data_IF_735105020317
#
_entry.id   IF_735105020317
#
_cell.length_a   1.000
_cell.length_b   1.000
_cell.length_c   1.000
_cell.angle_alpha   90.00
_cell.angle_beta   90.00
_cell.angle_gamma   90.00
#
_symmetry.space_group_name_H-M   'P 1'
#
loop_
_entity.id
_entity.type
_entity.pdbx_description
1 polymer ?
#
# COMPACT_ATOMS: atom_id res chain seq x y z
N UNK A 1 19.33 44.95 -48.58
CA UNK A 1 20.62 45.61 -47.69
C UNK A 1 20.57 44.35 -46.49
N UNK A 2 22.14 43.59 -46.84
CA UNK A 2 23.28 43.73 -46.56
C UNK A 2 23.27 43.36 -45.09
N UNK A 3 24.16 42.81 -44.61
CA UNK A 3 24.87 42.90 -42.85
C UNK A 3 25.52 41.10 -43.05
N UNK A 4 26.73 41.12 -43.32
CA UNK A 4 27.79 39.88 -42.63
C UNK A 4 28.11 40.24 -41.61
N UNK A 5 28.63 39.69 -41.07
CA UNK A 5 29.00 39.14 -39.45
C UNK A 5 29.63 37.87 -38.98
N UNK A 6 31.02 37.30 -39.82
CA UNK A 6 32.00 36.53 -39.24
C UNK A 6 32.13 36.11 -37.86
N UNK A 7 32.59 35.32 -38.12
CA UNK A 7 33.06 33.59 -37.65
C UNK A 7 34.30 33.83 -36.49
N UNK A 8 34.58 33.67 -35.40
CA UNK A 8 35.71 32.97 -34.61
C UNK A 8 35.78 31.59 -34.00
N UNK A 9 36.79 30.47 -35.27
CA UNK A 9 37.08 29.71 -34.63
C UNK A 9 38.18 29.51 -34.31
N UNK A 10 38.24 29.31 -32.34
CA UNK A 10 39.41 28.70 -31.50
C UNK A 10 40.00 27.59 -31.77
N UNK A 11 41.11 27.64 -31.99
CA UNK A 11 41.93 26.41 -32.88
C UNK A 11 42.51 26.19 -31.22
N UNK A 12 42.33 25.07 -30.48
CA UNK A 12 43.60 24.34 -29.24
C UNK A 12 44.10 23.55 -30.01
N UNK A 13 45.38 23.53 -29.76
CA UNK A 13 46.68 22.56 -29.99
C UNK A 13 46.98 21.83 -28.58
N UNK A 14 46.62 20.38 -29.13
CA UNK A 14 46.74 19.65 -27.77
C UNK A 14 48.71 19.19 -28.04
N UNK A 15 49.54 19.85 -26.72
CA UNK A 15 50.78 19.34 -26.44
C UNK A 15 50.83 18.15 -25.84
N UNK A 16 51.42 17.37 -26.95
CA UNK A 16 51.70 15.57 -26.14
C UNK A 16 53.41 15.73 -25.91
N UNK A 17 53.40 15.69 -23.64
CA UNK A 17 54.21 15.44 -23.13
C UNK A 17 54.60 13.82 -23.53
N UNK A 18 55.99 13.37 -24.13
CA UNK A 18 55.96 12.42 -23.88
C UNK A 18 57.54 12.61 -22.42
N UNK A 19 56.73 11.23 -22.26
CA UNK A 19 58.12 10.82 -20.58
C UNK A 19 58.65 9.65 -20.70
N UNK A 20 59.81 9.55 -20.54
CA UNK A 20 60.79 8.41 -20.61
C UNK A 20 60.87 7.39 -19.90
N UNK A 21 60.84 6.20 -19.99
CA UNK A 21 60.76 4.95 -19.23
C UNK A 21 62.13 4.32 -18.82
N UNK A 22 62.22 5.04 -17.47
CA UNK A 22 63.41 4.50 -17.04
C UNK A 22 63.23 2.70 -15.88
N UNK A 23 63.66 1.65 -17.15
CA UNK A 23 64.18 0.49 -15.90
C UNK A 23 64.98 0.09 -15.08
N UNK A 24 64.12 0.26 -14.00
CA UNK A 24 65.37 -0.33 -12.70
C UNK A 24 64.88 -1.99 -12.68
N UNK A 25 65.99 -2.55 -12.76
CA UNK A 25 65.87 -4.10 -12.29
C UNK A 25 65.77 -4.14 -10.87
N UNK A 26 65.21 -5.32 -10.00
CA UNK A 26 64.79 -5.61 -8.76
C UNK A 26 65.69 -6.82 -8.52
N UNK A 27 66.59 -6.82 -8.16
CA UNK A 27 67.10 -8.02 -7.66
C UNK A 27 65.92 -9.71 -7.66
N UNK A 28 66.21 -10.72 -7.22
CA UNK A 28 65.64 -11.92 -7.05
C UNK A 28 65.62 -12.58 -5.48
N UNK A 29 64.72 -12.35 -4.65
CA UNK A 29 64.48 -12.62 -3.13
C UNK A 29 64.17 -14.25 -3.39
N UNK A 30 65.05 -14.90 -2.90
CA UNK A 30 64.38 -16.00 -2.25
C UNK A 30 63.18 -16.38 -1.49
N UNK A 31 61.95 -17.37 -1.37
CA UNK A 31 60.71 -16.93 -0.92
C UNK A 31 61.76 -18.08 0.48
N UNK A 32 61.49 -18.11 1.48
CA UNK A 32 61.38 -18.66 2.71
C UNK A 32 60.32 -19.69 3.13
N UNK A 33 61.39 -20.83 3.96
CA UNK A 33 60.59 -21.98 4.23
C UNK A 33 59.02 -22.14 4.82
N UNK A 34 58.22 -23.01 4.06
CA UNK A 34 57.15 -23.38 4.66
C UNK A 34 56.55 -23.91 6.30
N UNK A 35 56.00 -22.93 7.25
CA UNK A 35 55.68 -24.08 8.13
C UNK A 35 55.00 -25.12 8.02
N UNK A 36 55.14 -26.22 9.24
CA UNK A 36 54.68 -27.13 8.72
C UNK A 36 53.31 -26.98 9.46
N UNK A 37 52.32 -27.62 8.87
CA UNK A 37 50.50 -27.86 9.56
C UNK A 37 50.66 -28.67 10.64
N UNK A 38 50.07 -27.99 11.44
CA UNK A 38 49.35 -28.49 12.49
C UNK A 38 47.92 -28.55 12.31
N UNK A 39 47.73 -29.81 12.96
CA UNK A 39 45.95 -29.99 12.81
C UNK A 39 45.18 -29.41 13.68
N UNK A 40 44.58 -28.20 13.26
CA UNK A 40 43.60 -27.27 13.80
C UNK A 40 42.01 -28.36 14.03
N UNK A 41 41.60 -28.74 15.08
CA UNK A 41 40.33 -29.16 15.18
C UNK A 41 39.58 -28.18 14.91
N UNK A 42 38.41 -28.19 13.59
CA UNK A 42 37.79 -27.14 13.31
C UNK A 42 36.64 -26.81 13.83
N UNK A 43 36.68 -25.75 15.00
CA UNK A 43 35.57 -24.99 15.29
C UNK A 43 34.62 -24.34 13.91
N UNK A 44 33.39 -24.67 13.52
CA UNK A 44 32.48 -24.24 12.90
C UNK A 44 32.46 -22.19 13.28
N UNK A 45 32.84 -21.62 12.89
CA UNK A 45 32.62 -20.39 12.64
C UNK A 45 31.51 -20.75 12.21
N UNK A 46 30.26 -20.39 12.77
CA UNK A 46 29.07 -20.12 12.69
C UNK A 46 28.98 -18.48 12.08
N UNK A 47 29.11 -18.11 10.73
CA UNK A 47 28.94 -17.00 10.21
C UNK A 47 27.64 -15.99 11.36
N UNK A 48 27.44 -15.25 12.10
CA UNK A 48 26.30 -14.16 11.95
C UNK A 48 25.64 -14.19 10.95
N UNK A 49 24.27 -14.71 10.53
CA UNK A 49 23.59 -14.44 9.52
C UNK A 49 23.65 -12.72 9.63
N UNK A 50 23.75 -11.62 8.42
CA UNK A 50 23.74 -10.69 8.76
C UNK A 50 22.19 -10.41 8.83
N UNK A 51 21.76 -9.39 10.09
CA UNK A 51 20.14 -9.12 9.93
C UNK A 51 19.73 -8.46 8.50
N UNK A 52 18.74 -9.32 7.67
CA UNK A 52 18.36 -8.68 6.20
C UNK A 52 17.31 -7.57 6.55
N UNK A 53 17.98 -6.33 6.35
CA UNK A 53 17.44 -5.21 6.10
C UNK A 53 16.18 -5.30 5.68
N UNK A 54 15.00 -5.02 6.14
CA UNK A 54 13.54 -5.12 5.55
C UNK A 54 14.03 -3.74 5.34
N UNK A 55 13.71 -3.07 3.89
CA UNK A 55 13.07 -1.71 3.67
C UNK A 55 12.56 -0.76 4.64
N UNK A 56 12.65 0.32 5.13
CA UNK A 56 12.02 0.76 6.30
C UNK A 56 11.05 1.73 5.31
N UNK A 57 9.66 1.62 6.01
CA UNK A 57 8.88 2.94 5.01
C UNK A 57 8.73 4.44 4.92
N UNK A 58 9.04 5.01 3.85
CA UNK A 58 9.32 5.80 3.75
C UNK A 58 7.96 7.18 2.85
N UNK A 59 7.63 8.03 4.29
CA UNK A 59 7.09 9.37 4.14
C UNK A 59 6.55 9.83 2.81
N UNK A 60 8.32 10.20 2.88
CA UNK A 60 8.62 11.00 1.64
C UNK A 60 8.11 10.28 -0.06
N UNK A 61 8.63 9.05 -0.25
CA UNK A 61 7.99 8.26 -1.71
C UNK A 61 6.33 7.98 -1.19
N UNK A 62 5.82 7.83 0.00
CA UNK A 62 3.84 7.68 -0.39
C UNK A 62 3.63 9.53 -0.29
N UNK A 63 4.81 10.32 -0.25
CA UNK A 63 3.61 11.64 -0.73
C UNK A 63 4.46 11.90 -2.34
N UNK A 64 5.29 11.26 -3.10
CA UNK A 64 5.24 11.62 -4.44
C UNK A 64 4.49 10.55 -4.73
N UNK A 65 4.01 9.49 -4.66
CA UNK A 65 2.75 8.87 -5.12
C UNK A 65 1.23 9.59 -4.87
N UNK A 66 1.62 10.25 -4.05
CA UNK A 66 -0.12 10.89 -3.69
C UNK A 66 0.28 12.31 -5.05
N UNK A 67 1.38 13.37 -5.11
CA UNK A 67 1.58 13.72 -6.14
C UNK A 67 1.03 13.46 -7.45
N UNK A 68 1.25 12.03 -7.70
CA UNK A 68 1.08 11.88 -8.78
C UNK A 68 -0.18 11.06 -9.45
N UNK A 69 -0.83 10.91 -8.33
CA UNK A 69 -2.40 10.70 -8.46
C UNK A 69 -3.34 12.07 -8.68
N UNK A 70 -2.69 13.04 -7.79
CA UNK A 70 -3.39 14.19 -8.27
C UNK A 70 -3.07 14.74 -9.20
N UNK A 71 -1.88 14.82 -9.93
CA UNK A 71 -1.38 15.49 -11.35
C UNK A 71 -2.53 14.87 -12.64
N UNK A 72 -2.77 13.24 -12.83
CA UNK A 72 -4.24 13.04 -13.28
C UNK A 72 -5.25 13.90 -13.34
N UNK A 73 -5.76 14.41 -11.80
CA UNK A 73 -6.87 15.16 -11.42
C UNK A 73 -7.97 14.29 -11.00
N UNK A 74 -9.36 14.52 -10.94
CA UNK A 74 -10.49 14.11 -10.14
C UNK A 74 -10.66 12.52 -11.46
N UNK A 75 -10.90 11.70 -10.26
CA UNK A 75 -10.10 10.14 -10.78
C UNK A 75 -11.65 9.27 -10.57
N UNK A 76 -13.24 9.90 -10.95
CA UNK A 76 -14.01 9.09 -10.56
C UNK A 76 -14.29 7.64 -11.93
N UNK A 77 -15.26 6.47 -11.35
CA UNK A 77 -15.12 5.47 -12.19
C UNK A 77 -15.62 5.86 -13.32
N UNK A 78 -15.25 4.76 -14.49
CA UNK A 78 -14.71 4.85 -15.66
C UNK A 78 -14.66 5.67 -16.60
N UNK A 79 -13.33 6.75 -15.88
CA UNK A 79 -12.51 7.82 -16.62
C UNK A 79 -11.22 7.43 -17.02
N UNK A 80 -10.98 8.58 -17.55
CA UNK A 80 -9.36 8.48 -18.35
C UNK A 80 -8.75 8.43 -17.15
N UNK A 81 -9.18 9.25 -16.10
CA UNK A 81 -8.32 9.40 -15.50
C UNK A 81 -7.59 8.74 -14.09
N UNK A 82 -8.50 7.82 -14.09
CA UNK A 82 -8.68 7.00 -13.31
C UNK A 82 -7.99 5.66 -13.95
N UNK A 83 -8.47 5.28 -15.08
CA UNK A 83 -7.44 4.41 -15.98
C UNK A 83 -6.25 4.33 -16.02
N UNK A 84 -5.55 5.79 -16.10
CA UNK A 84 -4.25 6.12 -15.91
C UNK A 84 -3.67 6.30 -14.46
N UNK A 85 -4.70 6.36 -13.32
CA UNK A 85 -4.01 5.83 -12.01
C UNK A 85 -4.00 4.53 -12.01
N UNK A 86 -4.74 3.62 -12.41
CA UNK A 86 -4.91 2.21 -12.50
C UNK A 86 -3.43 1.26 -12.70
N UNK A 87 -3.31 2.38 -14.36
CA UNK A 87 -2.12 1.59 -15.07
C UNK A 87 -0.62 2.57 -14.13
N UNK A 88 -0.77 3.38 -13.63
CA UNK A 88 0.26 3.42 -12.42
C UNK A 88 0.53 2.96 -11.24
N UNK A 89 -0.52 2.78 -10.49
CA UNK A 89 -1.14 1.77 -9.23
C UNK A 89 -0.12 0.05 -10.00
N UNK A 90 -0.25 -0.33 -10.85
CA UNK A 90 -0.14 -1.62 -11.91
C UNK A 90 1.31 -1.74 -12.00
N UNK A 91 1.49 -0.70 -12.47
CA UNK A 91 3.27 -0.89 -12.99
C UNK A 91 3.88 -0.18 -11.32
N UNK A 92 3.84 0.59 -10.95
CA UNK A 92 4.61 0.56 -9.19
C UNK A 92 4.73 -0.69 -8.40
N UNK A 93 3.27 -2.12 -8.43
CA UNK A 93 3.33 -2.85 -7.89
C UNK A 93 4.16 -3.89 -8.71
N UNK A 94 4.20 -3.84 -9.69
CA UNK A 94 4.48 -4.68 -10.77
C UNK A 94 6.21 -4.43 -11.05
N UNK A 95 6.97 -3.13 -10.26
CA UNK A 95 8.27 -2.47 -10.12
C UNK A 95 8.68 -2.91 -8.86
N UNK A 96 8.01 -3.73 -7.75
CA UNK A 96 8.19 -4.12 -6.78
C UNK A 96 8.39 -5.55 -6.95
N UNK A 97 8.32 -6.55 -7.91
CA UNK A 97 8.33 -7.30 -7.98
C UNK A 97 7.15 -8.68 -7.73
N UNK A 98 5.50 -7.59 -7.64
CA UNK A 98 4.67 -8.38 -7.13
C UNK A 98 4.29 -9.12 -8.34
N UNK A 99 3.00 -10.20 -8.12
CA UNK A 99 1.95 -10.53 -9.17
C UNK A 99 1.19 -9.41 -8.65
N UNK A 100 0.60 -8.94 -9.93
CA UNK A 100 -0.68 -8.11 -10.22
C UNK A 100 -1.48 -8.66 -10.49
N UNK A 101 -3.05 -8.63 -10.91
CA UNK A 101 -4.27 -8.95 -11.61
C UNK A 101 -4.93 -8.15 -11.29
N UNK A 102 -6.23 -7.79 -12.56
CA UNK A 102 -7.00 -6.57 -12.11
C UNK A 102 -8.11 -7.88 -12.16
N UNK A 103 -9.19 -7.31 -11.36
CA UNK A 103 -10.38 -7.85 -10.95
C UNK A 103 -11.38 -6.65 -11.95
N UNK A 104 -11.97 -6.96 -13.40
CA UNK A 104 -12.63 -5.80 -14.25
C UNK A 104 -14.53 -6.48 -14.53
N UNK A 105 -14.67 -5.86 -13.55
CA UNK A 105 -16.46 -5.57 -13.58
C UNK A 105 -16.91 -4.73 -14.01
N UNK A 106 -18.61 -5.17 -14.12
CA UNK A 106 -19.46 -3.84 -14.71
C UNK A 106 -20.54 -3.34 -13.36
N UNK A 107 -20.50 -2.52 -13.30
CA UNK A 107 -21.43 -2.28 -12.21
C UNK A 107 -22.40 -0.77 -12.58
N UNK A 108 -24.19 -1.56 -12.12
CA UNK A 108 -25.41 -0.79 -12.45
C UNK A 108 -25.23 0.40 -11.60
N UNK A 109 -25.14 1.63 -12.19
CA UNK A 109 -25.06 2.87 -10.99
C UNK A 109 -26.29 3.53 -11.19
N UNK A 110 -26.46 4.81 -10.50
CA UNK A 110 -27.46 5.62 -10.61
C UNK A 110 -27.01 6.59 -12.18
N UNK A 111 -25.96 6.47 -12.08
CA UNK A 111 -25.64 7.35 -13.75
C UNK A 111 -25.18 6.08 -14.78
N UNK A 112 -25.59 5.02 -14.60
CA UNK A 112 -25.92 4.36 -15.97
C UNK A 112 -24.75 2.71 -15.29
N UNK A 113 -24.49 1.78 -16.17
CA UNK A 113 -23.47 0.86 -16.94
C UNK A 113 -22.00 1.38 -16.30
N UNK A 114 -21.43 1.21 -15.44
CA UNK A 114 -20.14 1.81 -15.58
C UNK A 114 -18.99 0.49 -15.32
N UNK A 115 -17.48 0.39 -16.04
CA UNK A 115 -16.85 -0.22 -16.25
C UNK A 115 -15.73 -0.13 -15.13
N UNK A 116 -15.44 -0.70 -14.04
CA UNK A 116 -14.59 -1.07 -12.91
C UNK A 116 -13.52 -2.18 -13.21
N UNK A 117 -12.73 -1.80 -12.25
CA UNK A 117 -11.86 -2.89 -12.01
C UNK A 117 -11.00 -2.75 -10.39
N UNK A 118 -10.68 -3.63 -9.98
CA UNK A 118 -10.13 -3.86 -8.39
C UNK A 118 -8.68 -4.37 -9.07
N UNK A 119 -7.34 -3.50 -7.98
CA UNK A 119 -6.21 -4.16 -8.53
C UNK A 119 -5.63 -5.08 -7.42
N UNK A 120 -5.20 -5.96 -7.96
CA UNK A 120 -4.95 -7.21 -6.41
C UNK A 120 -3.51 -7.78 -6.82
N UNK A 121 -2.32 -7.37 -5.74
CA UNK A 121 -1.26 -7.58 -5.72
C UNK A 121 -1.03 -8.80 -4.51
N UNK A 122 -0.27 -9.39 -4.55
CA UNK A 122 0.25 -10.62 -3.35
C UNK A 122 1.18 -11.22 -3.22
N UNK A 123 1.70 -10.84 -2.12
CA UNK A 123 2.45 -11.32 -0.98
C UNK A 123 2.54 -12.81 -0.70
N UNK A 124 2.80 -13.78 -1.39
CA UNK A 124 2.87 -15.31 -0.67
C UNK A 124 2.90 -15.62 0.84
N UNK A 125 2.29 -15.75 1.23
CA UNK A 125 3.08 -16.81 3.03
C UNK A 125 3.16 -18.16 2.64
N UNK A 126 3.50 -18.73 4.21
CA UNK A 126 3.66 -19.55 4.63
C UNK A 126 3.11 -20.52 4.66
N UNK A 127 1.57 -20.21 4.74
CA UNK A 127 -0.33 -20.69 4.49
C UNK A 127 -0.96 -20.08 3.71
N UNK A 128 -2.20 -20.75 3.64
CA UNK A 128 -3.15 -19.83 3.13
C UNK A 128 -3.99 -18.77 3.68
N UNK A 129 -3.79 -18.54 4.87
CA UNK A 129 -4.89 -17.78 6.04
C UNK A 129 -3.80 -16.34 5.19
N UNK A 130 -5.17 -15.87 4.43
CA UNK A 130 -4.83 -14.55 3.85
C UNK A 130 -5.43 -13.05 4.37
N UNK A 131 -4.78 -12.44 4.99
CA UNK A 131 -4.51 -10.87 5.69
C UNK A 131 -4.69 -10.07 4.43
N UNK A 132 -6.16 -8.90 4.06
CA UNK A 132 -6.10 -8.29 2.67
C UNK A 132 -5.39 -6.75 3.66
N UNK A 133 -4.52 -5.92 2.75
CA UNK A 133 -4.49 -4.52 3.37
C UNK A 133 -5.36 -4.09 1.81
N UNK A 134 -6.21 -3.08 2.62
CA UNK A 134 -6.87 -2.55 1.51
C UNK A 134 -6.94 -1.05 1.27
N UNK A 135 -7.60 -0.03 0.13
CA UNK A 135 -7.99 1.17 0.45
C UNK A 135 -8.79 1.27 -1.44
N UNK A 136 -9.66 1.87 -1.44
CA UNK A 136 -10.16 2.43 -2.69
C UNK A 136 -9.33 3.59 -3.45
N UNK A 137 -9.36 3.61 -4.91
CA UNK A 137 -8.74 4.36 -5.42
C UNK A 137 -9.27 5.44 -6.65
N UNK A 138 -10.65 5.17 -6.59
CA UNK A 138 -11.42 6.05 -7.43
C UNK A 138 -11.80 7.43 -5.76
N UNK A 139 -11.82 8.95 -6.81
CA UNK A 139 -12.99 9.90 -6.30
C UNK A 139 -14.12 10.08 -6.16
N UNK A 140 -14.61 10.80 -5.54
CA UNK A 140 -16.09 11.03 -5.75
C UNK A 140 -16.12 11.54 -6.82
N UNK A 141 -17.08 12.23 -7.17
CA UNK A 141 -18.04 12.47 -8.84
C UNK A 141 -18.40 13.71 -8.23
N UNK A 142 -17.68 14.75 -8.97
CA UNK A 142 -18.96 16.11 -8.30
C UNK A 142 -19.23 17.18 -10.14
N UNK A 143 -19.96 17.42 -10.55
CA UNK A 143 -20.05 17.91 -11.88
C UNK A 143 -19.65 19.19 -12.05
N UNK A 144 -19.90 20.02 -10.46
CA UNK A 144 -19.23 21.22 -10.75
C UNK A 144 -18.13 22.07 -9.50
N UNK A 145 -17.32 20.83 -9.37
CA UNK A 145 -16.69 20.99 -8.34
C UNK A 145 -15.08 19.85 -8.94
N UNK A 146 -13.69 20.52 -9.03
CA UNK A 146 -13.00 20.08 -8.89
C UNK A 146 -11.81 19.49 -8.13
N UNK A 147 -12.27 18.13 -7.47
CA UNK A 147 -12.02 17.14 -6.33
C UNK A 147 -10.91 16.42 -6.86
N UNK A 148 -9.87 16.61 -6.21
CA UNK A 148 -8.69 15.29 -6.34
C UNK A 148 -8.43 14.70 -5.62
N UNK A 149 -9.26 15.12 -4.28
CA UNK A 149 -8.81 13.58 -3.40
C UNK A 149 -7.90 13.36 -2.92
N UNK A 150 -6.77 14.36 -1.96
CA UNK A 150 -5.31 14.18 -1.95
C UNK A 150 -5.27 13.35 -0.88
N UNK A 151 -6.46 13.67 0.34
CA UNK A 151 -6.37 12.66 1.34
C UNK A 151 -7.23 11.24 0.91
N UNK A 152 -8.38 12.16 0.26
CA UNK A 152 -9.82 10.94 0.28
C UNK A 152 -9.31 10.95 -1.94
N UNK A 153 -8.63 9.51 -2.45
CA UNK A 153 -7.94 8.53 -1.34
C UNK A 153 -6.73 8.83 -1.09
N UNK A 154 -6.10 9.27 -1.77
CA UNK A 154 -4.61 9.24 -2.53
C UNK A 154 -3.31 9.03 -2.01
N UNK A 155 -3.64 9.44 -0.47
CA UNK A 155 -3.00 9.52 0.46
C UNK A 155 -3.12 7.56 0.97
N UNK A 156 -4.22 6.97 0.88
CA UNK A 156 -3.96 5.42 1.70
C UNK A 156 -3.72 4.86 0.38
N UNK A 157 -4.06 4.83 -0.88
CA UNK A 157 -3.54 4.34 -1.99
C UNK A 157 -2.19 4.14 -2.31
N UNK A 158 -1.30 5.60 -1.69
CA UNK A 158 0.18 5.89 -1.54
C UNK A 158 0.76 5.06 -0.51
N UNK A 159 -0.01 5.21 0.42
CA UNK A 159 0.71 4.79 1.77
C UNK A 159 0.57 2.65 1.29
N UNK A 160 -0.13 2.22 0.78
CA UNK A 160 -0.62 0.61 0.17
C UNK A 160 0.62 0.50 -0.61
N UNK A 161 0.76 1.43 -1.74
CA UNK A 161 1.69 1.10 -2.67
C UNK A 161 3.21 1.09 -1.97
N UNK A 162 3.61 2.01 -0.89
CA UNK A 162 4.89 2.21 -0.42
C UNK A 162 4.87 0.58 0.46
N UNK A 163 3.75 0.51 1.37
CA UNK A 163 3.96 -0.85 1.60
C UNK A 163 3.92 -2.06 0.75
N UNK A 164 3.45 -2.48 -0.13
CA UNK A 164 3.84 -3.33 -0.96
C UNK A 164 5.09 -3.14 -1.57
N UNK A 165 5.95 -2.06 -1.81
CA UNK A 165 7.27 -1.65 -1.87
C UNK A 165 8.10 -2.27 -0.59
N UNK A 166 7.84 -2.59 0.61
CA UNK A 166 8.52 -2.79 1.80
C UNK A 166 8.23 -4.19 1.68
N UNK A 167 7.01 -4.77 2.16
CA UNK A 167 6.91 -5.92 1.90
C UNK A 167 7.57 -6.78 0.61
N UNK A 168 7.68 -6.65 -0.61
CA UNK A 168 7.94 -6.90 -1.78
C UNK A 168 9.20 -7.31 -1.82
N UNK A 169 9.87 -6.18 -0.93
CA UNK A 169 11.94 -6.15 -0.85
C UNK A 169 11.54 -7.49 0.27
N UNK A 170 10.95 -8.00 0.88
CA UNK A 170 11.47 -8.93 1.58
C UNK A 170 11.55 -10.28 1.20
N UNK A 171 13.04 -10.89 1.73
CA UNK A 171 13.56 -12.44 1.66
C UNK A 171 12.60 -13.42 2.44
N UNK A 172 12.25 -12.79 3.53
CA UNK A 172 11.35 -13.86 4.49
C UNK A 172 9.75 -13.94 3.86
N UNK A 173 9.75 -15.34 3.79
CA UNK A 173 7.59 -15.25 3.39
C UNK A 173 7.19 -15.11 4.96
N UNK A 174 6.21 -14.10 4.89
CA UNK A 174 5.50 -14.27 6.33
C UNK A 174 5.02 -15.20 5.99
N UNK A 175 4.02 -15.27 7.64
CA UNK A 175 3.04 -16.98 8.43
C UNK A 175 2.33 -16.82 7.43
N UNK A 176 1.11 -15.30 7.12
CA UNK A 176 0.01 -15.37 6.34
C UNK A 176 0.21 -15.05 4.73
N UNK A 177 -0.65 -15.10 3.82
CA UNK A 177 -0.39 -14.20 2.53
C UNK A 177 -1.31 -13.09 2.62
N UNK A 178 -0.53 -12.14 2.25
CA UNK A 178 -0.83 -10.99 1.96
C UNK A 178 -1.41 -10.47 0.80
N UNK A 179 -2.46 -9.82 0.51
CA UNK A 179 -2.99 -9.23 -0.73
C UNK A 179 -3.31 -8.29 -0.61
N UNK A 180 -2.64 -6.74 -1.30
CA UNK A 180 -3.02 -5.67 -1.40
C UNK A 180 -3.98 -5.30 -2.35
N UNK A 181 -5.37 -4.65 -2.00
CA UNK A 181 -6.57 -4.30 -2.98
C UNK A 181 -7.00 -3.09 -3.08
N UNK A 182 -6.73 -2.38 -3.96
CA UNK A 182 -7.54 -1.11 -4.29
C UNK A 182 -8.53 -1.68 -5.01
N UNK A 183 -9.18 -0.90 -4.28
CA UNK A 183 -11.19 -1.01 -4.96
C UNK A 183 -11.46 0.25 -5.68
N UNK A 184 -12.26 -0.08 -6.94
CA UNK A 184 -12.62 1.28 -7.64
C UNK A 184 -14.26 1.15 -7.03
N UNK A 185 -15.07 2.31 -7.05
CA UNK A 185 -16.35 2.89 -6.72
C UNK A 185 -16.35 2.36 -5.48
N UNK A 186 -15.83 2.87 -4.75
CA UNK A 186 -15.87 2.86 -3.27
C UNK A 186 -17.21 4.20 -3.05
N UNK A 187 -17.11 5.55 -3.78
CA UNK A 187 -17.58 6.63 -3.50
C UNK A 187 -19.35 6.59 -4.33
N UNK A 188 -19.87 6.77 -3.73
CA UNK A 188 -21.13 7.20 -3.89
C UNK A 188 -21.47 8.31 -5.55
N UNK A 189 -22.33 7.68 -6.31
CA UNK A 189 -22.45 8.80 -7.56
C UNK A 189 -23.76 9.58 -6.97
N UNK A 190 -24.62 9.51 -6.42
CA UNK A 190 -25.45 11.06 -5.76
C UNK A 190 -24.42 11.28 -4.37
N UNK A 191 -25.45 12.43 -4.30
CA UNK A 191 -24.46 13.41 -3.18
C UNK A 191 -24.09 13.24 -1.99
N UNK A 192 -25.42 12.45 -1.73
CA UNK A 192 -24.97 11.89 -0.07
C UNK A 192 -24.50 10.40 0.01
N UNK A 193 -24.55 9.61 0.63
CA UNK A 193 -24.00 8.36 1.17
C UNK A 193 -25.01 6.63 0.86
N UNK A 194 -26.09 7.60 0.87
CA UNK A 194 -27.29 6.60 0.88
C UNK A 194 -28.35 7.23 0.30
N UNK A 195 -28.13 8.26 -0.66
CA UNK A 195 -29.20 8.97 -1.56
C UNK A 195 -30.09 8.24 -2.20
N UNK A 196 -29.14 7.36 -2.99
CA UNK A 196 -29.66 5.99 -3.53
C UNK A 196 -29.30 4.71 -3.77
N UNK A 197 -29.89 4.37 -4.22
CA UNK A 197 -29.05 2.50 -4.32
C UNK A 197 -30.44 1.97 -3.15
N UNK A 198 -30.25 1.00 -2.65
CA UNK A 198 -31.42 0.50 -1.63
C UNK A 198 -30.07 -0.92 -0.65
N UNK A 199 -30.27 -1.32 0.17
CA UNK A 199 -29.92 -2.41 1.61
C UNK A 199 -29.28 -3.33 0.45
N UNK A 200 -29.97 -3.76 -0.26
CA UNK A 200 -29.34 -4.71 -1.45
C UNK A 200 -28.27 -4.21 -2.38
N UNK A 201 -28.11 -3.33 -2.91
CA UNK A 201 -27.76 -2.80 -4.07
C UNK A 201 -27.38 -1.20 -3.27
N UNK A 202 -26.67 -0.76 -2.56
CA UNK A 202 -26.49 0.58 -2.29
C UNK A 202 -25.42 1.11 -3.50
N UNK A 203 -25.47 3.05 -3.86
CA UNK A 203 -24.73 3.36 -4.40
C UNK A 203 -23.52 3.81 -3.71
N UNK A 204 -22.93 2.82 -3.69
CA UNK A 204 -20.93 3.06 -3.11
C UNK A 204 -20.74 1.40 -2.87
N UNK A 205 -19.06 1.12 -2.09
CA UNK A 205 -18.69 0.09 -2.62
C UNK A 205 -18.45 -0.66 -3.49
N UNK A 206 -18.72 -0.32 -4.42
CA UNK A 206 -19.39 -1.50 -5.78
C UNK A 206 -18.16 -2.13 -5.62
N UNK A 207 -16.75 -1.80 -5.46
CA UNK A 207 -15.71 -2.85 -5.36
C UNK A 207 -15.41 -3.76 -4.77
N UNK A 208 -15.66 -3.34 -3.27
CA UNK A 208 -15.31 -4.29 -2.21
C UNK A 208 -16.55 -5.45 -2.21
N UNK A 209 -17.86 -4.89 -1.96
CA UNK A 209 -18.54 -5.67 -2.57
C UNK A 209 -18.63 -7.20 -3.86
N UNK A 210 -18.07 -6.42 -5.30
CA UNK A 210 -17.68 -7.26 -5.56
C UNK A 210 -16.57 -8.18 -5.52
N UNK A 211 -15.77 -7.85 -4.84
CA UNK A 211 -14.34 -8.59 -4.22
C UNK A 211 -14.79 -9.90 -3.43
N UNK A 212 -15.57 -9.48 -2.48
CA UNK A 212 -16.12 -10.36 -1.64
C UNK A 212 -16.84 -11.85 -2.44
N UNK A 213 -17.78 -11.18 -3.29
CA UNK A 213 -18.52 -12.01 -4.16
C UNK A 213 -17.29 -12.75 -4.96
N UNK A 214 -16.20 -12.51 -5.48
CA UNK A 214 -15.35 -13.14 -5.87
C UNK A 214 -14.47 -13.99 -5.25
N UNK A 215 -14.19 -13.54 -4.01
CA UNK A 215 -13.88 -14.58 -2.69
C UNK A 215 -14.21 -15.66 -2.72
N UNK A 216 -16.02 -15.53 -2.73
CA UNK A 216 -16.63 -16.43 -2.27
C UNK A 216 -16.63 -17.80 -3.25
N UNK A 217 -16.70 -17.14 -4.90
CA UNK A 217 -16.77 -17.81 -6.02
C UNK A 217 -15.64 -18.70 -6.19
N UNK A 218 -14.16 -18.27 -5.63
CA UNK A 218 -12.86 -19.14 -5.45
C UNK A 218 -12.62 -19.90 -4.49
N UNK A 219 -13.74 -19.63 -3.21
CA UNK A 219 -13.20 -20.77 -2.54
C UNK A 219 -12.60 -20.02 -1.24
N UNK A 220 -12.00 -18.38 -1.58
CA UNK A 220 -11.06 -18.12 -0.71
C UNK A 220 -11.75 -17.45 0.56
N UNK A 221 -12.84 -17.31 0.66
CA UNK A 221 -13.60 -16.57 1.29
C UNK A 221 -12.95 -16.66 3.08
N UNK A 222 -13.49 -18.32 3.08
CA UNK A 222 -12.81 -19.05 4.49
C UNK A 222 -11.57 -19.11 4.88
N UNK A 223 -10.25 -18.74 3.85
CA UNK A 223 -9.25 -18.65 4.51
C UNK A 223 -8.87 -17.28 4.45
N UNK A 224 -9.71 -16.08 4.27
CA UNK A 224 -9.64 -14.22 4.28
C UNK A 224 -9.93 -14.30 5.95
N UNK A 225 -8.96 -14.24 6.54
CA UNK A 225 -8.78 -14.40 7.88
C UNK A 225 -9.00 -12.84 8.64
N UNK A 226 -8.23 -11.87 7.98
CA UNK A 226 -8.19 -10.54 8.31
C UNK A 226 -8.75 -9.45 7.05
N UNK A 227 -8.92 -8.65 7.04
CA UNK A 227 -8.90 -7.07 6.56
C UNK A 227 -9.14 -5.63 7.18
N UNK A 228 -7.94 -5.21 6.41
CA UNK A 228 -7.34 -4.00 7.08
C UNK A 228 -7.38 -2.56 6.24
N UNK A 229 -8.37 -1.80 6.13
CA UNK A 229 -8.82 -1.13 5.08
C UNK A 229 -8.20 0.59 5.59
N UNK A 230 -7.62 1.18 4.57
CA UNK A 230 -6.80 2.92 4.41
C UNK A 230 -7.77 3.47 3.92
N UNK A 231 -8.53 4.23 5.05
CA UNK A 231 -8.99 5.34 4.64
C UNK A 231 -8.91 6.97 5.14
N UNK A 232 -8.57 7.89 3.98
CA UNK A 232 -8.68 9.50 4.67
C UNK A 232 -7.23 9.22 5.88
N UNK A 233 -6.30 8.38 6.26
CA UNK A 233 -5.65 8.26 6.92
C UNK A 233 -4.06 9.01 6.75
N UNK A 234 -3.82 10.64 5.63
CA UNK A 234 -3.37 11.09 5.76
C UNK A 234 -3.11 12.49 5.74
N UNK A 235 -3.91 12.59 6.63
CA UNK A 235 -4.02 14.68 6.93
C UNK A 235 -3.05 14.50 7.96
N UNK A 236 -2.12 15.85 7.69
CA UNK A 236 -1.19 16.17 8.56
C UNK A 236 -1.30 16.49 10.09
N UNK A 237 -3.05 16.98 10.42
CA UNK A 237 -3.44 16.88 11.90
C UNK A 237 -3.78 15.37 11.77
N UNK A 238 -3.54 14.20 11.83
CA UNK A 238 -3.99 12.97 11.87
C UNK A 238 -4.18 12.18 13.44
N UNK A 239 -5.43 11.65 13.64
CA UNK A 239 -6.08 11.55 14.85
C UNK A 239 -7.35 10.20 14.13
N UNK A 240 -6.56 8.98 14.63
CA UNK A 240 -7.56 8.28 13.83
C UNK A 240 -8.56 7.91 15.45
N UNK A 241 -9.59 7.43 15.36
CA UNK A 241 -10.38 7.25 16.42
C UNK A 241 -10.50 5.81 16.11
N UNK A 242 -11.73 5.35 17.02
CA UNK A 242 -12.17 3.98 16.84
C UNK A 242 -13.22 3.51 16.17
N UNK A 243 -13.62 2.94 14.92
CA UNK A 243 -14.53 2.95 14.01
C UNK A 243 -15.32 1.87 14.76
N UNK A 244 -17.05 2.04 14.87
CA UNK A 244 -17.60 1.09 15.75
C UNK A 244 -18.00 -0.60 15.22
N UNK A 245 -18.06 -0.31 13.51
CA UNK A 245 -17.93 -1.73 13.37
C UNK A 245 -17.00 -2.04 13.04
N UNK A 246 -15.73 -1.83 13.09
CA UNK A 246 -14.88 -2.37 13.30
C UNK A 246 -14.27 -3.80 14.36
N UNK A 247 -13.93 -5.15 13.85
CA UNK A 247 -13.50 -6.23 14.48
C UNK A 247 -12.84 -5.70 15.89
N UNK A 248 -13.48 -5.64 17.16
CA UNK A 248 -12.53 -5.35 18.33
C UNK A 248 -11.13 -5.67 18.48
N UNK A 249 -10.51 -6.78 17.93
CA UNK A 249 -9.63 -7.73 19.02
C UNK A 249 -8.31 -7.31 17.38
N UNK A 250 -8.90 -6.98 16.03
CA UNK A 250 -7.58 -6.70 14.96
C UNK A 250 -7.48 -5.15 15.54
N UNK A 251 -8.47 -4.02 15.20
CA UNK A 251 -8.78 -2.94 15.73
C UNK A 251 -7.69 -2.87 17.04
N UNK A 252 -7.82 -3.49 17.77
CA UNK A 252 -7.30 -3.46 19.30
C UNK A 252 -5.09 -4.13 19.10
N UNK A 253 -5.10 -4.53 18.15
CA UNK A 253 -4.08 -5.12 17.98
C UNK A 253 -3.16 -3.75 17.36
N UNK A 254 -3.70 -3.30 16.35
CA UNK A 254 -3.18 -2.02 15.31
C UNK A 254 -3.10 -0.36 16.11
N UNK A 255 -4.35 -0.45 17.29
CA UNK A 255 -3.67 0.76 17.61
C UNK A 255 -3.07 0.55 19.29
N UNK A 256 -2.69 -0.77 19.80
CA UNK A 256 -1.74 -0.81 20.75
C UNK A 256 -0.29 -0.87 20.15
N UNK A 257 -0.45 -1.57 18.74
CA UNK A 257 0.95 -1.50 18.08
C UNK A 257 1.41 0.43 18.13
N UNK A 258 0.55 0.93 17.91
CA UNK A 258 0.53 2.10 17.39
C UNK A 258 0.90 3.12 18.40
N UNK A 259 0.59 2.57 19.53
CA UNK A 259 0.91 3.28 20.99
C UNK A 259 2.26 2.91 21.13
N UNK A 260 2.39 1.36 21.68
CA UNK A 260 3.88 0.95 21.42
C UNK A 260 4.97 1.48 20.63
N UNK A 261 4.51 2.10 18.97
CA UNK A 261 5.35 2.53 18.26
C UNK A 261 5.91 4.14 18.73
N UNK A 262 5.16 4.68 19.87
CA UNK A 262 5.39 5.90 20.35
C UNK A 262 4.15 7.10 19.86
N UNK A 263 3.37 6.57 19.42
CA UNK A 263 2.02 7.11 18.05
C UNK A 263 0.57 7.04 18.82
N UNK A 264 1.10 7.03 20.56
CA UNK A 264 -0.46 7.01 21.18
C UNK A 264 -1.48 8.20 21.05
N UNK A 265 -0.80 9.63 20.52
CA UNK A 265 -1.26 11.24 20.18
C UNK A 265 -2.63 10.39 18.67
N UNK A 266 -2.03 9.27 17.80
CA UNK A 266 -2.31 9.56 16.59
C UNK A 266 -3.49 8.47 17.00
N UNK A 267 -3.21 7.35 17.77
CA UNK A 267 -4.17 6.03 17.87
C UNK A 267 -5.06 6.40 18.95
N UNK A 268 -6.20 7.09 19.23
CA UNK A 268 -6.89 7.50 20.47
C UNK A 268 -7.88 6.85 20.59
N UNK A 269 -8.66 6.23 21.71
CA UNK A 269 -9.89 5.82 22.21
C UNK A 269 -10.97 6.87 22.00
N UNK A 270 -10.70 7.38 20.98
CA UNK A 270 -12.38 7.76 20.79
C UNK A 270 -12.99 7.27 19.71
N UNK A 271 -14.20 6.98 19.85
CA UNK A 271 -15.38 6.46 18.97
C UNK A 271 -15.24 7.39 17.66
N UNK A 272 -15.05 6.97 16.87
CA UNK A 272 -15.35 6.96 15.21
C UNK A 272 -16.82 6.57 14.43
N UNK A 273 -18.17 6.95 14.55
CA UNK A 273 -18.79 6.99 13.89
C UNK A 273 -18.66 6.58 12.23
N UNK A 274 -17.93 6.03 11.50
CA UNK A 274 -18.21 5.94 10.03
C UNK A 274 -19.26 5.90 9.22
N UNK A 275 -20.22 4.94 10.16
CA UNK A 275 -21.53 4.69 9.00
C UNK A 275 -21.45 3.60 7.90
N UNK A 276 -20.37 3.07 7.44
CA UNK A 276 -20.54 2.50 6.52
C UNK A 276 -19.34 3.09 5.68
N UNK A 277 -18.19 1.97 4.71
CA UNK A 277 -17.26 1.93 4.25
C UNK A 277 -16.91 0.42 3.67
N UNK A 278 -15.73 0.44 2.63
CA UNK A 278 -15.26 -0.82 2.00
C UNK A 278 -14.85 -2.44 3.00
N UNK A 279 -15.24 -1.93 4.38
CA UNK A 279 -14.74 -2.60 5.50
C UNK A 279 -16.44 -3.33 5.45
N UNK A 280 -17.30 -2.92 5.63
CA UNK A 280 -18.82 -3.38 5.72
C UNK A 280 -18.78 -4.71 5.27
N UNK A 281 -18.98 -4.45 4.00
CA UNK A 281 -18.92 -6.22 3.18
C UNK A 281 -18.14 -7.25 3.32
N UNK A 282 -17.18 -7.06 4.30
CA UNK A 282 -16.27 -7.82 4.95
C UNK A 282 -17.00 -8.02 6.19
N UNK A 283 -16.85 -7.31 6.99
CA UNK A 283 -17.68 -7.57 7.76
C UNK A 283 -18.89 -8.59 7.80
N UNK A 284 -19.69 -7.98 7.05
CA UNK A 284 -21.31 -8.63 6.63
C UNK A 284 -20.56 -10.11 6.45
N UNK A 285 -19.80 -10.30 5.38
CA UNK A 285 -19.37 -11.78 4.99
C UNK A 285 -18.85 -12.39 6.45
N UNK A 286 -18.66 -12.22 7.61
CA UNK A 286 -17.43 -12.49 8.95
C UNK A 286 -16.29 -12.84 8.59
N UNK A 287 -15.75 -11.57 7.89
CA UNK A 287 -14.21 -11.28 7.94
C UNK A 287 -14.11 -10.55 8.91
N UNK A 288 -13.26 -10.83 10.04
CA UNK A 288 -12.50 -9.72 10.72
C UNK A 288 -11.84 -8.32 10.21
N UNK A 289 -12.38 -7.49 10.27
CA UNK A 289 -11.71 -6.02 9.40
C UNK A 289 -11.88 -4.72 10.45
N UNK A 290 -10.99 -4.31 10.34
CA UNK A 290 -10.81 -2.54 10.76
C UNK A 290 -10.33 -1.71 9.88
N UNK A 291 -11.29 -0.77 10.27
CA UNK A 291 -10.80 0.68 9.25
C UNK A 291 -10.06 1.33 10.17
N UNK A 292 -9.21 2.29 9.51
CA UNK A 292 -8.31 3.26 9.75
C UNK A 292 -8.44 4.61 8.99
N UNK A 293 -9.42 5.46 9.62
CA UNK A 293 -10.15 6.23 8.74
C UNK A 293 -10.22 7.42 9.99
N UNK A 294 -10.28 8.96 9.80
CA UNK A 294 -10.12 9.85 10.10
C UNK A 294 -11.09 10.67 9.48
N UNK A 295 -12.29 10.26 9.69
CA UNK A 295 -13.49 11.25 8.98
C UNK A 295 -14.40 12.28 10.18
N UNK A 296 -14.46 12.39 10.97
CA UNK A 296 -15.35 13.23 11.87
C UNK A 296 -14.80 14.49 12.08
N UNK A 297 -13.23 14.13 11.96
CA UNK A 297 -12.55 15.31 11.89
C UNK A 297 -11.71 16.39 11.30
N UNK A 298 -11.81 15.60 10.13
CA UNK A 298 -11.16 15.80 8.74
C UNK A 298 -12.15 17.34 8.19
N UNK A 299 -11.40 18.07 8.04
CA UNK A 299 -12.73 19.62 7.57
C UNK A 299 -12.47 19.92 6.21
N UNK A 300 -11.88 18.88 5.85
CA UNK A 300 -11.54 18.53 4.23
C UNK A 300 -12.60 17.72 3.29
N UNK A 301 -12.77 16.61 4.25
CA UNK A 301 -13.60 15.95 3.16
C UNK A 301 -14.80 16.04 2.63
N UNK A 302 -14.06 15.63 1.23
CA UNK A 302 -15.59 16.03 -0.01
C UNK A 302 -15.73 17.46 0.04
N UNK A 303 -14.33 18.32 -0.18
CA UNK A 303 -14.74 19.49 -0.71
C UNK A 303 -13.28 19.80 -1.17
N UNK A 304 -13.36 20.92 -2.65
CA UNK A 304 -12.63 21.18 -3.50
C UNK A 304 -10.80 21.45 -2.75
N UNK A 305 -10.77 21.73 -1.33
CA UNK A 305 -9.32 21.71 -1.10
C UNK A 305 -9.08 20.83 -0.28
N UNK A 306 -9.03 19.58 -0.68
CA UNK A 306 -8.36 18.19 -0.07
C UNK A 306 -7.66 18.35 -1.59
N UNK A 307 -6.37 18.50 -1.04
CA UNK A 307 -5.28 19.02 -1.76
C UNK A 307 -3.83 18.73 -0.92
N UNK A 308 -2.86 18.72 -1.68
CA UNK A 308 -1.40 17.96 -1.46
C UNK A 308 -1.28 18.66 -0.14
N UNK A 309 -1.09 20.19 0.02
CA UNK A 309 -0.84 20.56 0.91
C UNK A 309 -1.77 20.01 2.59
N UNK A 310 -2.96 19.40 2.56
CA UNK A 310 -3.84 18.85 3.90
C UNK A 310 -2.70 17.41 3.90
N UNK A 311 -2.09 17.11 3.23
CA UNK A 311 -1.61 15.32 3.66
C UNK A 311 0.25 15.42 3.73
N UNK A 312 0.01 14.71 4.74
CA UNK A 312 1.71 14.54 5.44
C UNK A 312 2.19 13.36 5.06
N UNK A 313 3.50 13.59 4.60
CA UNK A 313 4.05 12.53 4.45
C UNK A 313 5.08 11.57 5.68
N UNK A 314 4.52 12.37 6.97
CA UNK A 314 4.80 11.77 8.50
C UNK A 314 4.06 11.18 9.09
N UNK A 315 2.14 11.57 8.67
CA UNK A 315 1.21 10.85 9.10
C UNK A 315 0.80 9.59 8.48
N UNK A 316 1.56 9.24 7.03
CA UNK A 316 1.35 8.29 6.16
C UNK A 316 2.20 7.24 6.45
N UNK A 317 3.77 7.81 7.04
CA UNK A 317 4.79 7.22 7.62
C UNK A 317 4.56 6.39 9.11
N UNK A 318 3.46 6.87 9.84
CA UNK A 318 2.79 6.58 11.12
C UNK A 318 1.96 5.58 11.06
N UNK A 319 1.28 5.65 10.07
CA UNK A 319 -0.13 4.29 9.65
C UNK A 319 1.21 3.07 8.93
N UNK A 320 2.08 3.65 8.31
CA UNK A 320 2.62 2.47 7.56
C UNK A 320 3.90 1.69 8.63
N UNK A 321 4.53 2.48 9.30
CA UNK A 321 5.11 1.68 10.07
C UNK A 321 4.22 0.59 10.93
N UNK A 322 3.06 1.37 11.68
CA UNK A 322 2.54 0.67 12.42
C UNK A 322 1.70 -0.22 11.78
N UNK A 323 1.02 -0.03 10.38
CA UNK A 323 0.76 -1.57 9.76
C UNK A 323 1.68 -2.59 9.70
N UNK A 324 2.72 -2.19 9.60
CA UNK A 324 4.11 -3.42 8.87
C UNK A 324 4.35 -4.11 10.41
N UNK A 325 4.44 -3.37 11.48
CA UNK A 325 4.35 -3.75 13.02
C UNK A 325 3.17 -4.75 13.50
N UNK A 326 2.16 -4.34 12.67
CA UNK A 326 1.04 -5.10 13.20
C UNK A 326 0.98 -6.19 12.49
N UNK A 327 1.21 -6.47 11.29
CA UNK A 327 1.22 -7.46 10.39
C UNK A 327 1.81 -8.79 10.85
N UNK A 328 2.73 -9.04 11.69
CA UNK A 328 3.39 -10.12 11.99
C UNK A 328 2.55 -10.79 13.39
N UNK A 329 1.83 -9.79 14.01
CA UNK A 329 1.18 -10.01 15.14
C UNK A 329 -0.42 -10.40 14.85
N UNK A 330 -0.80 -9.70 13.49
CA UNK A 330 -2.33 -10.19 13.23
C UNK A 330 -2.03 -11.53 12.85
N UNK A 331 -0.91 -12.10 11.93
CA UNK A 331 -0.57 -13.19 11.07
C UNK A 331 -0.31 -14.62 12.17
N UNK A 332 0.14 -14.01 13.24
CA UNK A 332 0.52 -15.13 14.36
C UNK A 332 -0.77 -15.61 14.73
N UNK A 333 -1.91 -14.67 15.02
CA UNK A 333 -3.27 -14.81 15.90
C UNK A 333 -3.85 -15.86 14.79
N UNK A 334 -4.43 -15.28 13.52
CA UNK A 334 -5.12 -15.77 12.62
C UNK A 334 -4.37 -17.26 12.23
N UNK A 335 -3.46 -17.56 12.37
CA UNK A 335 -2.79 -18.85 11.92
C UNK A 335 -2.75 -19.98 13.18
N UNK A 336 -2.80 -19.00 14.21
CA UNK A 336 -2.69 -20.40 15.65
C UNK A 336 -4.30 -20.94 15.52
N UNK A 337 -5.18 -20.26 15.06
CA UNK A 337 -6.58 -20.61 15.31
C UNK A 337 -7.05 -21.41 14.42
N UNK A 338 -7.90 -22.72 15.48
CA UNK A 338 -8.03 -23.73 14.48
C UNK A 338 -9.42 -23.11 13.73
N UNK A 339 -9.85 -23.55 12.35
CA UNK A 339 -10.86 -23.23 11.50
C UNK A 339 -11.88 -24.23 12.31
N UNK A 340 -13.14 -23.05 12.72
CA UNK A 340 -14.33 -23.77 13.09
C UNK A 340 -15.07 -23.89 12.05
N UNK A 341 -15.15 -25.33 12.45
CA UNK A 341 -15.40 -26.37 10.98
C UNK A 341 -16.98 -25.44 11.45
N UNK A 342 -17.57 -24.96 10.17
CA UNK A 342 -19.24 -24.99 10.33
C UNK A 342 -19.91 -26.48 9.86
N UNK A 343 -20.32 -27.07 11.14
CA UNK A 343 -20.99 -27.92 10.82
C UNK A 343 -21.90 -27.60 10.03
N UNK A 344 -23.09 -28.11 9.41
CA UNK A 344 -24.28 -27.43 9.19
C UNK A 344 -25.16 -28.01 10.09
N UNK A 345 -25.75 -27.12 10.91
CA UNK A 345 -27.03 -27.79 11.62
C UNK A 345 -28.09 -28.38 10.14
N UNK A 346 -27.98 -29.67 10.02
CA UNK A 346 -29.03 -30.66 9.47
C UNK A 346 -29.98 -30.28 10.68
N UNK A 347 -31.54 -29.52 10.41
CA UNK A 347 -32.59 -29.47 10.84
C UNK A 347 -33.16 -30.58 10.33
N UNK A 348 -33.70 -31.67 11.39
CA UNK A 348 -34.63 -32.52 11.87
C UNK A 348 -35.87 -32.02 11.85
#
# INVERSE_FOLDING_TARGET
>A
MRGLGTGNRILLLAIVFAMPLLFAACPKDEPPPRPRASASTGSRHVIPSTPTVIAAFNGERAMDHVRKQIDFGPRPPDTQQLAKTRAYITNELKSYGLTVSLDEFNATTPQGEKKMANIIAEIPGETKSLILITSHYDTKFYKDMYFVGANDPAASVATLLELGRVLGSSKEKPKATYRLVFFDGEEAFCEGWSDCGDQENPDNTYGSRHYVSLLRAKDELPDTKAMILLDMMGYKNLELGRDDMSTKWLQDIVWQTGRELGHGKVFVDREEGVGGDDHEPFVGAGVASVDLIQLSSYPHWHKADDTADKVSAQSMKIVGDTILASLPKIAERVTKEPQKSTKGTERE
#
